data_IF_561801838734
#
_entry.id   IF_561801838734
#
_cell.length_a   1.000
_cell.length_b   1.000
_cell.length_c   1.000
_cell.angle_alpha   90.00
_cell.angle_beta   90.00
_cell.angle_gamma   90.00
#
_symmetry.space_group_name_H-M   'P 1'
#
loop_
_entity.id
_entity.type
_entity.pdbx_description
1 polymer ?
#
# COMPACT_ATOMS: atom_id res chain seq x y z
N UNK A 1 -55.40 24.37 5.06
CA UNK A 1 -54.31 24.14 6.55
C UNK A 1 -54.44 22.38 6.16
N UNK A 2 -55.23 21.31 5.65
CA UNK A 2 -54.84 19.71 5.19
C UNK A 2 -53.96 19.38 3.99
N UNK A 3 -53.94 20.38 3.14
CA UNK A 3 -52.88 20.32 1.89
C UNK A 3 -51.42 20.78 2.30
N UNK A 4 -51.19 21.62 3.72
CA UNK A 4 -49.60 22.02 3.78
C UNK A 4 -49.65 21.03 5.00
N UNK A 5 -50.02 20.02 5.93
CA UNK A 5 -49.50 18.74 6.72
C UNK A 5 -49.18 18.13 5.83
N UNK A 6 -49.49 17.46 4.47
CA UNK A 6 -48.82 16.16 3.63
C UNK A 6 -47.72 16.92 3.09
N UNK A 7 -47.39 18.16 2.60
CA UNK A 7 -46.24 18.81 1.93
C UNK A 7 -45.12 18.72 3.42
N UNK A 8 -45.05 19.06 4.30
CA UNK A 8 -44.26 19.02 5.06
C UNK A 8 -43.79 17.37 5.65
N UNK A 9 -44.82 16.61 5.69
CA UNK A 9 -44.05 15.58 6.00
C UNK A 9 -43.12 14.43 4.56
N UNK A 10 -43.99 14.81 3.75
CA UNK A 10 -43.32 14.65 2.13
C UNK A 10 -41.37 15.42 2.30
N UNK A 11 -41.26 16.21 2.91
CA UNK A 11 -39.87 16.63 2.97
C UNK A 11 -39.20 16.15 4.28
N UNK A 12 -39.66 15.74 4.89
CA UNK A 12 -38.87 14.86 5.62
C UNK A 12 -38.61 13.93 5.73
N UNK A 13 -38.98 13.19 4.56
CA UNK A 13 -38.86 11.86 4.21
C UNK A 13 -37.56 11.76 3.27
N UNK A 14 -37.27 13.53 2.70
CA UNK A 14 -35.95 13.27 2.45
C UNK A 14 -34.66 13.55 2.83
N UNK A 15 -34.67 13.12 4.27
CA UNK A 15 -33.47 13.56 5.43
C UNK A 15 -32.56 12.16 5.86
N UNK A 16 -33.49 11.21 4.93
CA UNK A 16 -32.58 9.98 5.87
C UNK A 16 -31.83 8.83 4.70
N UNK A 17 -30.87 9.36 4.58
CA UNK A 17 -29.35 8.42 4.89
C UNK A 17 -28.03 9.32 4.35
N UNK A 18 -27.20 9.73 5.69
CA UNK A 18 -25.99 9.92 5.72
C UNK A 18 -25.42 8.31 5.89
N UNK A 19 -25.04 7.67 4.36
CA UNK A 19 -24.62 6.43 4.74
C UNK A 19 -22.97 7.02 4.99
N UNK A 20 -22.76 6.51 6.14
CA UNK A 20 -21.21 6.46 6.81
C UNK A 20 -20.66 5.45 6.85
N UNK A 21 -20.99 5.13 5.17
CA UNK A 21 -19.17 3.90 5.03
C UNK A 21 -18.58 4.48 5.14
N UNK A 22 -18.08 3.50 6.76
CA UNK A 22 -16.38 3.75 6.93
C UNK A 22 -15.85 3.10 6.32
N UNK A 23 -14.89 4.17 5.61
CA UNK A 23 -13.46 3.55 4.55
C UNK A 23 -12.81 2.75 5.48
N UNK A 24 -12.42 1.62 4.66
CA UNK A 24 -11.40 0.57 5.20
C UNK A 24 -10.57 1.30 6.15
N UNK A 25 -10.12 0.72 7.54
CA UNK A 25 -9.84 1.24 8.38
C UNK A 25 -7.83 1.24 7.54
N UNK A 26 -7.46 2.48 8.31
CA UNK A 26 -5.92 2.62 8.03
C UNK A 26 -5.05 1.75 8.25
N UNK A 27 -4.07 1.26 7.13
CA UNK A 27 -3.77 0.27 7.28
C UNK A 27 -2.34 1.30 8.21
N UNK A 28 -2.29 0.46 9.40
CA UNK A 28 -1.28 0.66 10.53
C UNK A 28 0.20 -0.32 10.15
N UNK A 29 1.33 0.29 9.49
CA UNK A 29 2.59 -0.62 9.62
C UNK A 29 3.49 -0.25 10.46
N UNK A 30 3.82 -1.85 11.53
CA UNK A 30 5.12 -0.97 12.82
C UNK A 30 6.00 -2.00 12.33
N UNK A 31 7.35 -1.20 12.28
CA UNK A 31 8.61 -2.28 11.93
C UNK A 31 9.52 -2.20 13.50
N UNK A 32 9.66 -3.70 14.05
CA UNK A 32 10.23 -4.01 15.26
C UNK A 32 9.52 -2.72 16.15
N UNK A 33 7.92 -3.08 16.35
CA UNK A 33 7.24 -2.40 17.23
C UNK A 33 7.18 -0.94 17.09
N UNK A 34 8.23 0.01 16.55
CA UNK A 34 7.73 1.06 16.11
C UNK A 34 6.82 1.68 14.77
N UNK A 35 5.44 2.64 14.88
CA UNK A 35 5.25 2.78 13.29
C UNK A 35 5.96 3.20 12.46
N UNK A 36 4.60 2.97 11.57
CA UNK A 36 5.82 3.50 10.10
C UNK A 36 5.06 4.77 9.67
N UNK A 37 5.33 5.94 9.15
CA UNK A 37 4.57 6.70 8.41
C UNK A 37 5.49 6.89 6.94
N UNK A 38 4.07 6.51 6.13
CA UNK A 38 4.40 6.55 4.49
C UNK A 38 3.30 7.71 4.10
N UNK A 39 4.05 8.80 3.38
CA UNK A 39 3.67 10.07 3.03
C UNK A 39 3.56 10.12 1.46
N UNK A 40 4.29 9.70 0.48
CA UNK A 40 4.00 9.49 -1.03
C UNK A 40 2.51 8.68 -1.51
N UNK A 41 3.04 7.10 -0.76
CA UNK A 41 2.11 5.94 -0.69
C UNK A 41 1.29 5.21 0.40
N UNK A 42 0.25 5.47 0.82
CA UNK A 42 -0.10 4.64 2.04
C UNK A 42 -0.23 2.87 1.58
N UNK A 43 0.21 2.09 2.11
CA UNK A 43 -0.01 0.78 2.04
C UNK A 43 -1.26 0.49 1.80
N UNK A 44 -1.34 -0.73 0.20
CA UNK A 44 -2.34 -1.09 0.38
C UNK A 44 -2.96 -2.47 0.23
N UNK A 45 -4.21 -2.60 0.04
CA UNK A 45 -4.47 -4.55 0.22
C UNK A 45 -4.52 -4.62 -1.27
N UNK A 46 -4.44 -5.95 -1.68
CA UNK A 46 -4.27 -6.85 -3.28
C UNK A 46 -3.72 -7.98 -3.34
N UNK A 47 -4.90 -8.66 -3.99
CA UNK A 47 -5.11 -10.29 -4.00
C UNK A 47 -4.68 -10.62 -2.87
N UNK A 48 -5.53 -9.87 -1.40
CA UNK A 48 -5.48 -10.48 -0.22
C UNK A 48 -3.95 -10.50 0.64
N UNK A 49 -2.75 -9.64 0.13
CA UNK A 49 -1.84 -9.49 0.17
C UNK A 49 -1.92 -7.60 1.01
N UNK A 50 -1.28 -7.57 1.86
CA UNK A 50 -0.64 -5.84 2.04
C UNK A 50 0.58 -5.75 1.40
N UNK A 51 0.52 -4.47 0.68
CA UNK A 51 1.86 -3.68 -0.56
C UNK A 51 2.09 -2.69 0.31
N UNK A 52 3.22 -2.97 0.72
CA UNK A 52 4.27 -1.58 1.42
C UNK A 52 4.88 -0.86 0.33
N UNK A 53 5.15 0.42 0.38
CA UNK A 53 6.51 1.16 -0.47
C UNK A 53 7.58 0.42 0.47
N UNK A 54 8.14 -0.64 -0.78
CA UNK A 54 9.89 -0.96 -0.74
C UNK A 54 10.96 0.28 -0.19
N UNK A 55 11.12 1.21 -1.01
CA UNK A 55 11.61 2.12 -0.53
C UNK A 55 11.63 2.52 1.59
N UNK A 56 10.34 2.80 1.76
CA UNK A 56 10.69 2.98 3.02
C UNK A 56 10.60 1.93 4.27
N UNK A 57 10.57 0.51 3.31
CA UNK A 57 10.83 -0.40 4.70
C UNK A 57 12.35 -0.51 4.43
N UNK A 58 12.88 -0.69 3.18
CA UNK A 58 14.06 -0.82 3.27
C UNK A 58 14.86 0.03 3.55
N UNK A 59 15.11 1.36 3.46
CA UNK A 59 15.59 2.54 3.75
C UNK A 59 15.72 1.89 5.84
N UNK A 60 14.34 2.07 6.32
CA UNK A 60 14.20 1.62 7.81
C UNK A 60 14.99 0.54 8.34
N UNK A 61 15.05 -0.36 7.50
CA UNK A 61 16.47 -1.79 7.82
C UNK A 61 17.73 -1.14 7.61
N UNK A 62 17.84 0.13 6.91
CA UNK A 62 19.20 0.69 7.20
C UNK A 62 19.98 0.14 5.86
N UNK A 63 19.31 0.30 4.47
CA UNK A 63 19.85 -0.40 3.22
C UNK A 63 19.27 0.64 2.37
N UNK A 64 20.20 0.87 1.23
CA UNK A 64 19.86 2.22 0.51
C UNK A 64 19.53 1.68 -0.54
N UNK A 65 18.27 2.51 -1.34
CA UNK A 65 17.49 1.92 -2.39
C UNK A 65 18.13 2.80 -3.54
N UNK A 66 18.58 1.74 -4.75
CA UNK A 66 18.53 2.25 -5.71
C UNK A 66 17.36 1.61 -7.10
N UNK A 67 17.10 2.45 -7.86
CA UNK A 67 16.18 2.21 -8.84
C UNK A 67 17.29 2.41 -10.20
N UNK A 68 16.93 0.34 -10.92
CA UNK A 68 17.64 0.15 -12.45
C UNK A 68 16.19 0.61 -13.30
N UNK A 69 16.21 1.68 -14.30
CA UNK A 69 15.05 1.89 -15.03
C UNK A 69 15.33 0.77 -16.58
N UNK A 70 16.51 0.19 -17.07
CA UNK A 70 17.03 -0.73 -17.83
C UNK A 70 15.91 -2.09 -17.30
N UNK A 71 16.76 -2.40 -16.56
CA UNK A 71 15.40 -3.55 -16.01
C UNK A 71 14.51 -3.64 -15.26
N UNK A 72 14.31 -2.79 -15.19
CA UNK A 72 12.59 -2.38 -13.55
C UNK A 72 13.44 -2.84 -12.46
N UNK A 73 14.25 -2.79 -11.94
CA UNK A 73 14.94 -3.58 -10.82
C UNK A 73 15.20 -2.35 -9.57
N UNK A 74 14.43 -2.65 -8.30
CA UNK A 74 14.77 -2.31 -7.12
C UNK A 74 16.21 -2.92 -6.73
N UNK A 75 17.02 -2.20 -6.18
CA UNK A 75 18.27 -2.89 -5.57
C UNK A 75 17.89 -1.92 -4.25
N UNK A 76 18.13 -2.77 -3.23
CA UNK A 76 18.09 -2.46 -1.94
C UNK A 76 19.44 -3.15 -1.50
N UNK A 77 20.46 -2.55 -0.57
CA UNK A 77 21.78 -2.92 -0.25
C UNK A 77 22.50 -2.00 0.96
N UNK A 78 23.21 -2.73 1.88
CA UNK A 78 24.62 -2.24 2.28
C UNK A 78 25.79 -3.05 2.26
N UNK A 79 26.57 -3.17 2.94
CA UNK A 79 27.54 -3.65 3.16
C UNK A 79 27.37 -4.91 3.47
N UNK A 80 27.05 -5.36 3.90
CA UNK A 80 26.22 -7.03 4.36
C UNK A 80 25.08 -7.97 3.37
N UNK A 81 24.33 -6.58 3.29
CA UNK A 81 23.42 -7.42 2.27
C UNK A 81 23.20 -6.72 1.12
N UNK A 82 22.68 -7.43 0.14
CA UNK A 82 21.82 -7.04 -1.49
C UNK A 82 20.27 -7.80 -1.60
N UNK A 83 19.64 -6.63 -2.04
CA UNK A 83 18.01 -7.42 -2.17
C UNK A 83 17.51 -7.39 -3.46
N UNK A 84 17.67 -7.53 -4.57
CA UNK A 84 16.62 -7.60 -5.49
C UNK A 84 15.57 -7.89 -6.26
N UNK A 85 14.86 -6.68 -6.97
CA UNK A 85 13.11 -7.18 -6.95
C UNK A 85 12.98 -7.20 -8.50
N UNK A 86 12.91 -7.68 -9.17
CA UNK A 86 12.44 -7.26 -10.94
C UNK A 86 11.24 -7.00 -10.58
N UNK A 87 10.33 -6.08 -10.87
CA UNK A 87 9.04 -5.68 -10.77
C UNK A 87 8.06 -6.69 -12.11
N UNK A 88 7.18 -7.10 -11.79
CA UNK A 88 6.33 -7.97 -11.86
C UNK A 88 7.00 -9.61 -12.09
N UNK A 89 8.11 -10.01 -11.48
CA UNK A 89 8.86 -11.05 -11.23
C UNK A 89 8.19 -11.39 -9.58
N UNK A 90 8.00 -12.91 -9.91
CA UNK A 90 7.46 -13.78 -8.82
C UNK A 90 9.06 -13.83 -8.08
N UNK A 91 10.12 -13.79 -8.61
CA UNK A 91 11.31 -13.98 -7.92
C UNK A 91 12.26 -13.05 -7.83
N UNK A 92 12.40 -12.77 -6.51
CA UNK A 92 13.38 -11.71 -5.93
C UNK A 92 14.91 -12.88 -5.43
N UNK A 93 15.95 -11.79 -5.61
CA UNK A 93 17.52 -11.59 -5.30
C UNK A 93 17.72 -11.40 -3.72
N UNK A 94 18.18 -12.33 -2.97
CA UNK A 94 18.72 -12.27 -1.75
C UNK A 94 20.28 -12.45 -1.83
N UNK A 95 21.30 -11.73 -2.66
CA UNK A 95 22.73 -12.01 -1.99
C UNK A 95 22.69 -12.34 -3.47
N UNK A 96 22.72 -14.04 -3.26
CA UNK A 96 23.42 -15.03 -4.84
C UNK A 96 22.06 -15.71 -4.76
N UNK A 97 20.86 -16.22 -3.93
CA UNK A 97 19.87 -17.10 -3.59
C UNK A 97 18.30 -16.17 -4.34
N UNK A 98 17.85 -16.85 -5.12
CA UNK A 98 16.74 -16.89 -5.54
C UNK A 98 15.36 -17.43 -4.58
N UNK A 99 14.49 -16.34 -4.01
CA UNK A 99 13.52 -17.04 -3.34
C UNK A 99 12.03 -16.41 -3.84
N UNK A 100 10.82 -17.15 -3.76
CA UNK A 100 9.80 -17.35 -4.85
C UNK A 100 8.86 -16.13 -3.95
N UNK A 101 8.28 -15.28 -4.21
CA UNK A 101 7.23 -14.77 -3.79
C UNK A 101 5.89 -15.33 -3.93
N UNK A 102 4.85 -14.75 -2.98
CA UNK A 102 3.63 -14.83 -3.02
C UNK A 102 2.82 -14.16 -3.92
N UNK A 103 3.28 -12.89 -4.17
CA UNK A 103 3.13 -11.54 -4.92
C UNK A 103 4.13 -10.72 -5.61
N UNK A 104 4.52 -10.71 -6.78
CA UNK A 104 5.22 -10.24 -7.30
C UNK A 104 5.54 -8.92 -6.78
N UNK A 105 6.81 -7.77 -6.94
CA UNK A 105 7.26 -6.73 -6.46
C UNK A 105 6.30 -6.12 -7.68
N UNK A 106 5.41 -4.83 -7.40
CA UNK A 106 4.40 -4.09 -8.10
C UNK A 106 4.77 -2.54 -8.52
N UNK A 107 4.71 -1.91 -9.22
CA UNK A 107 4.47 -0.42 -9.40
C UNK A 107 3.04 0.11 -8.77
N UNK A 108 2.92 0.73 -8.34
CA UNK A 108 1.59 1.02 -7.85
C UNK A 108 1.69 2.93 -7.36
N UNK A 109 0.80 3.86 -8.60
CA UNK A 109 1.08 5.49 -8.27
C UNK A 109 2.39 5.70 -8.28
N UNK A 110 3.34 5.34 -9.76
CA UNK A 110 4.77 5.44 -9.40
C UNK A 110 5.43 5.11 -8.31
N UNK A 111 4.81 4.17 -7.17
CA UNK A 111 5.43 3.80 -6.23
C UNK A 111 5.75 2.17 -6.20
N UNK A 112 7.42 1.52 -6.03
CA UNK A 112 7.28 0.21 -5.80
C UNK A 112 6.84 -0.47 -5.03
N UNK A 113 6.06 -1.33 -4.72
CA UNK A 113 5.32 -1.75 -3.66
C UNK A 113 5.93 -3.52 -3.60
N UNK A 114 5.95 -4.02 -2.18
CA UNK A 114 6.43 -5.36 -1.90
C UNK A 114 5.62 -5.66 -0.90
N UNK A 115 4.99 -7.34 -1.00
CA UNK A 115 4.28 -7.56 0.31
C UNK A 115 5.11 -8.54 1.24
#
# INVERSE_FOLDING_TARGET
MKKLIASIFCFILLFNVTSLADGVGDITVKLDGTPMIFQDQQPVIKDGRTLVPARVIFEKLGLRVDWDGATSTIIASNDSKKIEFVINNLEAKIDDSYVNLDIPAQIINNQAMVG
#
